data_IF_110726100689
#
_entry.id   IF_110726100689
#
_cell.length_a   1.000
_cell.length_b   1.000
_cell.length_c   1.000
_cell.angle_alpha   90.00
_cell.angle_beta   90.00
_cell.angle_gamma   90.00
#
_symmetry.space_group_name_H-M   'P 1'
#
loop_
_entity.id
_entity.type
_entity.pdbx_description
1 polymer ?
#
# COMPACT_ATOMS: atom_id res chain seq x y z
N UNK A 1 19.63 -2.00 -17.41
CA UNK A 1 18.36 -2.06 -17.87
C UNK A 1 17.28 -1.41 -17.00
N UNK A 2 16.43 -0.70 -17.53
CA UNK A 2 15.30 -0.26 -17.21
C UNK A 2 13.84 -1.59 -16.05
N UNK A 3 13.74 -1.58 -15.51
CA UNK A 3 12.48 -2.38 -14.46
C UNK A 3 11.70 -2.51 -15.92
N UNK A 4 11.36 -3.37 -16.38
CA UNK A 4 10.44 -3.72 -16.47
C UNK A 4 8.89 -3.54 -15.88
N UNK A 5 7.82 -3.16 -15.95
CA UNK A 5 6.85 -3.23 -15.23
C UNK A 5 5.92 -4.04 -16.08
N UNK A 6 4.86 -4.95 -15.22
CA UNK A 6 3.92 -5.63 -16.11
C UNK A 6 3.09 -4.70 -16.84
N UNK A 7 2.89 -4.87 -17.75
CA UNK A 7 1.54 -4.41 -18.72
C UNK A 7 0.83 -5.14 -19.05
N UNK A 8 0.22 -5.97 -18.02
CA UNK A 8 -0.97 -6.80 -17.93
C UNK A 8 -2.56 -6.15 -18.32
N UNK A 9 -3.25 -6.68 -19.44
CA UNK A 9 -4.28 -5.93 -19.78
C UNK A 9 -4.91 -5.09 -18.78
N UNK A 10 -5.76 -3.95 -19.24
CA UNK A 10 -5.63 -2.43 -18.42
C UNK A 10 -7.03 -2.99 -17.50
N UNK A 11 -6.93 -3.67 -16.52
CA UNK A 11 -7.95 -3.82 -15.57
C UNK A 11 -7.82 -2.80 -14.68
N UNK A 12 -8.85 -1.66 -14.26
CA UNK A 12 -8.54 -1.45 -13.14
C UNK A 12 -8.13 -1.98 -12.17
N UNK A 13 -7.66 -1.16 -11.11
CA UNK A 13 -6.59 -1.65 -10.22
C UNK A 13 -6.93 -2.14 -8.99
N UNK A 14 -7.14 -3.09 -8.63
CA UNK A 14 -7.73 -3.58 -7.37
C UNK A 14 -7.93 -2.65 -6.48
N UNK A 15 -6.93 -1.45 -6.09
CA UNK A 15 -6.91 -0.60 -4.48
C UNK A 15 -5.89 0.28 -5.40
N UNK A 16 -6.08 1.79 -5.32
CA UNK A 16 -5.32 3.17 -5.33
C UNK A 16 -4.73 3.57 -3.88
N UNK A 17 -3.72 3.81 -4.39
CA UNK A 17 -2.92 4.30 -2.53
C UNK A 17 -2.72 6.19 -3.35
N UNK A 18 -2.57 6.78 -2.21
CA UNK A 18 -2.44 8.04 -2.15
C UNK A 18 -1.39 8.45 -1.54
N UNK A 19 -0.13 9.44 -1.80
CA UNK A 19 0.76 9.25 -0.77
C UNK A 19 1.13 11.31 -1.15
N UNK A 20 1.13 11.70 -0.45
CA UNK A 20 1.98 13.08 0.09
C UNK A 20 3.63 12.69 -0.28
N UNK A 21 3.90 13.96 -0.81
CA UNK A 21 5.53 13.68 -0.74
C UNK A 21 6.66 13.47 -0.01
N UNK A 22 5.98 13.87 1.59
CA UNK A 22 6.44 13.71 3.20
C UNK A 22 6.50 12.68 3.29
N UNK A 23 4.84 11.40 3.24
CA UNK A 23 4.94 10.18 3.47
C UNK A 23 6.03 9.10 2.25
N UNK A 24 5.91 9.35 0.65
CA UNK A 24 6.89 8.74 -0.09
C UNK A 24 7.76 9.13 0.65
N UNK A 25 8.99 10.09 0.63
CA UNK A 25 10.36 10.48 1.75
C UNK A 25 10.44 9.59 2.73
N UNK A 26 9.83 9.88 3.91
CA UNK A 26 9.69 8.79 4.76
C UNK A 26 9.49 6.97 4.35
N UNK A 27 8.62 6.55 4.11
CA UNK A 27 8.61 5.29 3.37
C UNK A 27 10.14 4.71 2.75
N UNK A 28 10.66 5.47 1.36
CA UNK A 28 11.74 5.44 1.25
C UNK A 28 12.80 5.17 1.76
N UNK A 29 12.86 5.53 3.22
CA UNK A 29 13.95 5.15 4.06
C UNK A 29 13.95 4.06 4.43
N UNK A 30 12.47 3.08 4.01
CA UNK A 30 12.71 1.75 4.99
C UNK A 30 13.93 0.56 3.69
N UNK A 31 14.51 -0.19 4.15
CA UNK A 31 15.64 -1.20 4.20
C UNK A 31 15.47 -2.23 3.83
N UNK A 32 13.86 -3.07 4.21
CA UNK A 32 13.08 -4.03 3.30
C UNK A 32 12.11 -3.91 3.54
N UNK A 33 11.43 -4.95 3.17
CA UNK A 33 10.02 -4.86 2.92
C UNK A 33 9.02 -5.00 4.35
N UNK A 34 9.55 -5.61 5.03
CA UNK A 34 8.63 -5.88 6.52
C UNK A 34 8.95 -4.13 7.52
N UNK A 35 10.35 -3.71 7.51
CA UNK A 35 10.12 -2.00 7.58
C UNK A 35 9.38 -1.35 7.49
N UNK A 36 9.30 -1.31 5.68
CA UNK A 36 8.01 -0.74 4.97
C UNK A 36 6.96 -0.54 5.48
N UNK A 37 6.16 -2.23 5.51
CA UNK A 37 4.92 -1.87 6.29
C UNK A 37 4.68 -1.30 7.00
N UNK A 38 5.68 -1.56 8.42
CA UNK A 38 5.57 -1.14 9.42
C UNK A 38 5.46 0.06 9.73
N UNK A 39 6.30 0.59 8.62
CA UNK A 39 6.59 2.18 8.85
C UNK A 39 5.32 3.03 7.85
N UNK A 40 4.28 2.21 7.05
CA UNK A 40 3.06 2.54 6.60
C UNK A 40 1.50 2.67 7.17
N UNK A 41 2.08 1.65 8.04
CA UNK A 41 1.05 0.90 8.79
C UNK A 41 0.87 2.28 10.22
N UNK A 42 1.78 2.54 10.58
CA UNK A 42 2.25 3.23 11.75
C UNK A 42 1.73 5.13 10.86
N UNK A 43 2.04 5.44 9.95
CA UNK A 43 1.20 6.46 8.83
C UNK A 43 -0.23 6.08 8.92
N UNK A 44 -0.54 4.93 9.07
CA UNK A 44 -1.90 5.25 8.32
C UNK A 44 -2.77 5.33 9.45
N UNK A 45 -2.03 4.68 10.81
CA UNK A 45 -2.64 5.25 12.55
C UNK A 45 -2.81 6.52 12.58
N UNK A 46 -1.45 6.45 12.72
CA UNK A 46 -1.39 7.99 12.80
C UNK A 46 -0.11 9.42 11.91
N UNK A 47 -1.05 9.53 11.21
CA UNK A 47 -0.57 10.85 10.66
C UNK A 47 0.59 11.59 11.41
N UNK A 48 2.07 11.69 10.73
CA UNK A 48 3.02 12.39 11.43
C UNK A 48 3.09 14.00 10.21
N UNK A 49 2.82 14.71 10.97
CA UNK A 49 2.32 16.21 10.46
C UNK A 49 1.86 15.84 9.13
N UNK A 50 3.20 16.25 8.13
CA UNK A 50 2.38 16.55 6.56
C UNK A 50 2.45 15.20 5.89
N UNK A 51 3.30 14.24 6.39
CA UNK A 51 2.95 13.13 5.89
C UNK A 51 1.83 11.89 6.67
N UNK A 52 1.00 11.84 5.56
CA UNK A 52 -0.10 11.25 4.88
C UNK A 52 -0.21 10.22 3.77
N UNK A 53 -0.67 9.23 4.21
CA UNK A 53 -1.41 7.83 3.38
C UNK A 53 -2.68 7.90 3.41
N UNK A 54 -3.43 7.34 2.22
CA UNK A 54 -4.88 7.44 2.12
C UNK A 54 -5.00 6.47 0.81
N UNK A 55 -6.73 5.96 0.77
CA UNK A 55 -6.33 4.43 -0.03
C UNK A 55 -8.10 4.97 -0.55
N UNK A 56 -7.87 4.07 -1.69
CA UNK A 56 -9.32 3.80 -2.69
C UNK A 56 -9.29 2.66 -2.77
N UNK A 57 -10.46 1.97 -2.82
CA UNK A 57 -10.92 0.09 -3.01
C UNK A 57 -11.57 0.36 -4.27
N UNK A 58 -11.15 0.06 -5.51
CA UNK A 58 -12.06 0.10 -6.58
C UNK A 58 -13.18 -1.33 -6.50
N UNK A 59 -12.20 -2.30 -5.64
CA UNK A 59 -13.10 -3.73 -6.02
C UNK A 59 -13.77 -3.89 -4.66
N UNK A 60 -14.84 -4.83 -4.26
CA UNK A 60 -15.62 -4.93 -3.37
C UNK A 60 -14.35 -5.56 -2.14
N UNK A 61 -14.37 -5.66 -0.94
CA UNK A 61 -14.01 -6.51 0.16
C UNK A 61 -14.33 -7.67 -0.11
N UNK A 62 -15.10 -8.64 -0.27
CA UNK A 62 -15.82 -9.80 -0.36
C UNK A 62 -14.41 -10.56 -2.07
N UNK A 63 -14.74 -9.46 -2.88
CA UNK A 63 -13.54 -9.67 -4.12
C UNK A 63 -12.42 -9.69 -3.61
N UNK A 64 -11.67 -8.69 -2.99
CA UNK A 64 -10.22 -8.98 -2.00
C UNK A 64 -10.03 -9.70 -1.50
N UNK A 65 -11.05 -10.05 -0.67
CA UNK A 65 -10.99 -11.32 0.30
C UNK A 65 -10.52 -12.56 -0.59
N UNK A 66 -11.21 -13.27 -1.76
CA UNK A 66 -11.12 -14.24 -2.53
C UNK A 66 -9.48 -14.04 -3.17
N UNK A 67 -9.23 -12.71 -3.35
CA UNK A 67 -7.77 -12.76 -3.94
C UNK A 67 -6.77 -12.72 -3.41
N UNK A 68 -6.98 -13.07 -1.92
CA UNK A 68 -5.84 -12.99 -0.62
C UNK A 68 -5.57 -11.87 0.02
N UNK A 69 -6.09 -10.63 -0.55
CA UNK A 69 -5.63 -9.67 0.08
C UNK A 69 -5.81 -10.19 1.67
N UNK A 70 -7.05 -10.53 2.37
CA UNK A 70 -7.13 -10.24 3.80
C UNK A 70 -6.15 -11.37 4.28
N UNK A 71 -5.69 -12.02 3.68
CA UNK A 71 -4.73 -13.21 3.89
C UNK A 71 -3.07 -12.11 4.15
N UNK A 72 -2.77 -11.38 2.82
CA UNK A 72 -1.95 -10.41 3.43
C UNK A 72 -2.07 -9.10 3.76
N UNK A 73 -3.22 -8.66 4.30
CA UNK A 73 -3.30 -7.58 5.76
C UNK A 73 -3.11 -8.50 6.66
N UNK A 74 -3.60 -9.23 7.38
CA UNK A 74 -3.33 -10.40 8.57
C UNK A 74 -1.72 -10.23 8.48
N UNK A 75 -0.91 -10.99 7.53
CA UNK A 75 0.55 -11.20 7.78
C UNK A 75 1.06 -10.11 8.24
N UNK A 76 0.51 -8.56 7.63
CA UNK A 76 1.39 -7.62 7.73
C UNK A 76 0.66 -6.73 8.63
N UNK A 77 0.05 -7.12 9.53
CA UNK A 77 -1.13 -6.28 10.69
C UNK A 77 -1.80 -5.20 9.90
N UNK A 78 -2.52 -5.04 8.75
CA UNK A 78 -3.26 -4.17 8.93
C UNK A 78 -4.89 -4.01 9.14
N UNK A 79 -5.03 -5.68 9.35
CA UNK A 79 -6.36 -6.60 9.76
C UNK A 79 -6.16 -7.13 10.98
#
# INVERSE_FOLDING_TARGET
>A
GAPRFYEGPASDPDLTLYFTPEAVEVLSQAKDADTYYRMYRELMKSPQGAARVDYKLNKSMVKLAKMGYVKWARRYGFL
#
